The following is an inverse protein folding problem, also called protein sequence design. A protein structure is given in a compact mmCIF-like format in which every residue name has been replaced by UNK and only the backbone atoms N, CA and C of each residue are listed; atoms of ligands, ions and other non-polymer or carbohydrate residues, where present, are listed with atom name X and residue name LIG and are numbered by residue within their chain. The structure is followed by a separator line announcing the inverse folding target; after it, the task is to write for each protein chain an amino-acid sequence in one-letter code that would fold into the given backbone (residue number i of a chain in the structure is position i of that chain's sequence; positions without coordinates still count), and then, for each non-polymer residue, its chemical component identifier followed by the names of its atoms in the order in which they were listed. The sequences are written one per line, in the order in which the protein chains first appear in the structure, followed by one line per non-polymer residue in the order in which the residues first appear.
data_IF_619909841205
#
_entry.id   IF_619909841205
#
_cell.length_a   1.000
_cell.length_b   1.000
_cell.length_c   1.000
_cell.angle_alpha   90.00
_cell.angle_beta   90.00
_cell.angle_gamma   90.00
#
_symmetry.space_group_name_H-M   'P 1'
#
loop_
_entity.id
_entity.type
_entity.pdbx_description
1 polymer ?
#
# COMPACT_ATOMS: atom_id res chain seq x y z
N UNK A 1 2.78 11.26 8.68
CA UNK A 1 2.96 10.27 9.64
C UNK A 1 3.65 9.33 8.67
N UNK A 2 4.64 8.60 9.11
CA UNK A 2 5.28 7.88 7.45
C UNK A 2 4.78 6.50 8.09
N UNK A 3 3.86 6.40 7.11
CA UNK A 3 3.32 4.54 6.89
C UNK A 3 4.27 3.52 6.57
N UNK A 4 4.37 2.75 7.97
CA UNK A 4 5.47 1.50 8.19
C UNK A 4 4.58 0.09 6.99
N UNK A 5 4.97 0.44 6.11
CA UNK A 5 4.40 -1.01 5.26
C UNK A 5 4.98 -2.11 5.62
N UNK A 6 6.10 -2.32 6.41
CA UNK A 6 6.21 -3.61 6.79
C UNK A 6 5.68 -4.18 7.62
N UNK A 7 5.31 -3.42 8.74
CA UNK A 7 4.66 -3.65 10.09
C UNK A 7 3.21 -3.04 10.18
N UNK A 8 2.00 -4.14 9.73
CA UNK A 8 0.52 -3.39 9.36
C UNK A 8 0.37 -3.26 10.54
N UNK A 9 -0.30 -2.53 11.32
CA UNK A 9 -1.22 -2.14 12.49
C UNK A 9 -2.43 -1.83 12.30
N UNK A 10 -3.64 -2.87 11.73
CA UNK A 10 -4.94 -1.92 11.22
C UNK A 10 -5.67 -1.32 12.10
N UNK A 11 -6.02 -1.84 13.07
CA UNK A 11 -6.53 -1.38 14.35
C UNK A 11 -6.44 0.13 14.63
N UNK A 12 -4.92 0.32 14.18
CA UNK A 12 -4.64 1.65 14.38
C UNK A 12 -5.07 2.94 12.99
N UNK A 13 -4.75 2.31 11.94
CA UNK A 13 -5.01 2.70 10.85
C UNK A 13 -6.71 3.01 10.78
N UNK A 14 -8.08 2.07 11.11
CA UNK A 14 -9.20 2.32 11.46
C UNK A 14 -9.21 3.34 12.31
N UNK A 15 -8.62 3.46 13.31
CA UNK A 15 -9.36 4.43 14.56
C UNK A 15 -8.60 5.25 13.94
N UNK A 16 -7.48 6.26 13.30
CA UNK A 16 -6.97 7.12 12.53
C UNK A 16 -8.03 7.76 11.46
N UNK A 17 -8.34 6.63 10.90
CA UNK A 17 -9.77 6.82 9.72
C UNK A 17 -11.00 7.31 10.46
N UNK A 18 -11.45 6.63 11.34
CA UNK A 18 -12.75 6.81 12.29
C UNK A 18 -12.43 9.08 12.79
N UNK A 19 -11.33 9.29 13.26
CA UNK A 19 -10.81 10.33 13.70
C UNK A 19 -10.82 11.02 12.76
N UNK A 20 -10.43 10.94 11.56
CA UNK A 20 -10.22 11.84 10.36
C UNK A 20 -11.92 12.26 9.59
N UNK A 21 -12.34 11.48 9.69
CA UNK A 21 -13.71 11.35 9.50
C UNK A 21 -14.94 12.10 10.24
N UNK A 22 -14.27 12.24 11.64
CA UNK A 22 -15.45 12.67 13.07
C UNK A 22 -16.34 11.61 12.87
N UNK A 23 -16.19 10.50 12.63
CA UNK A 23 -17.05 9.55 13.08
C UNK A 23 -18.12 9.67 14.56
N UNK A 24 -18.66 9.29 14.54
CA UNK A 24 -19.24 9.21 15.93
C UNK A 24 -19.46 7.76 16.18
N UNK A 25 -19.07 7.05 17.55
CA UNK A 25 -18.73 6.00 17.79
C UNK A 25 -20.20 5.38 18.15
N UNK A 26 -21.43 6.01 18.35
CA UNK A 26 -22.33 5.26 18.07
C UNK A 26 -23.27 4.84 16.73
N UNK A 27 -22.43 5.68 15.80
CA UNK A 27 -22.36 5.39 14.17
C UNK A 27 -22.11 3.91 14.01
N UNK A 28 -21.43 3.85 14.09
CA UNK A 28 -20.02 2.52 14.40
C UNK A 28 -20.70 1.21 14.86
N UNK A 29 -20.95 1.61 16.60
CA UNK A 29 -21.90 0.51 17.31
C UNK A 29 -23.24 0.24 16.27
N UNK A 30 -23.90 1.47 15.63
CA UNK A 30 -25.31 0.74 15.09
C UNK A 30 -24.65 -0.12 13.68
N UNK A 31 -24.11 -0.05 13.40
CA UNK A 31 -23.41 -0.51 11.88
C UNK A 31 -22.74 -1.85 12.08
N UNK A 32 -22.08 -2.19 13.11
CA UNK A 32 -21.63 -3.16 13.59
C UNK A 32 -22.17 -4.02 14.49
N UNK A 33 -23.21 -3.59 15.33
CA UNK A 33 -24.08 -4.10 15.98
C UNK A 33 -24.02 -4.58 16.97
N UNK A 34 -22.40 -3.61 17.55
CA UNK A 34 -21.92 -4.23 19.22
C UNK A 34 -21.56 -2.93 19.80
N UNK A 35 -21.05 -3.13 20.60
CA UNK A 35 -20.46 -2.27 22.05
C UNK A 35 -19.45 -1.07 21.23
N UNK A 36 -19.33 0.07 22.50
CA UNK A 36 -17.93 1.44 22.22
C UNK A 36 -17.22 0.32 22.23
N UNK A 37 -17.12 -0.32 23.62
CA UNK A 37 -15.82 -1.29 24.34
C UNK A 37 -15.12 -2.08 23.02
N UNK A 38 -16.39 -2.95 22.06
CA UNK A 38 -15.80 -3.83 21.21
C UNK A 38 -15.08 -3.03 20.03
N UNK A 39 -15.36 -1.93 19.93
CA UNK A 39 -15.08 -1.15 18.41
C UNK A 39 -13.69 -0.45 19.20
N UNK A 40 -13.43 -0.12 20.48
CA UNK A 40 -11.96 0.21 20.92
C UNK A 40 -11.36 -0.63 20.94
N UNK A 41 -11.57 -2.24 21.34
CA UNK A 41 -10.63 -3.64 21.26
C UNK A 41 -10.48 -3.29 19.47
N UNK A 42 -10.93 -3.36 18.57
CA UNK A 42 -10.66 -3.75 17.48
C UNK A 42 -9.42 -2.34 16.89
N UNK A 43 -9.49 -1.34 17.77
CA UNK A 43 -8.43 -0.50 17.41
C UNK A 43 -7.14 -0.68 17.96
N UNK A 44 -7.35 -1.89 18.61
CA UNK A 44 -5.93 -2.23 19.71
C UNK A 44 -5.21 -3.40 19.01
N UNK A 45 -6.23 -3.84 17.84
CA UNK A 45 -5.73 -5.26 17.03
C UNK A 45 -4.84 -5.22 16.31
N UNK A 46 -3.52 -6.00 16.23
CA UNK A 46 -2.94 -5.49 15.08
C UNK A 46 -3.33 -5.91 13.54
N UNK A 47 -4.14 -6.82 13.87
CA UNK A 47 -4.98 -7.88 12.40
C UNK A 47 -6.50 -7.56 13.04
N UNK A 48 -7.95 -7.90 11.95
CA UNK A 48 -9.07 -8.20 12.10
C UNK A 48 -9.07 -9.05 11.14
N UNK A 49 -10.39 -9.85 11.56
CA UNK A 49 -10.85 -11.21 10.31
C UNK A 49 -11.28 -10.25 9.14
N UNK A 50 -11.18 -10.62 8.46
CA UNK A 50 -11.56 -10.02 6.90
C UNK A 50 -12.22 -9.93 6.58
N UNK A 51 -13.41 -10.69 7.27
CA UNK A 51 -14.81 -9.99 7.17
C UNK A 51 -15.39 -8.92 7.93
N UNK A 52 -14.49 -8.14 8.95
CA UNK A 52 -14.84 -7.21 9.88
C UNK A 52 -13.79 -5.97 8.89
N UNK A 53 -13.01 -6.31 8.39
CA UNK A 53 -12.24 -5.21 7.68
C UNK A 53 -12.71 -4.43 7.01
N UNK A 54 -13.64 -5.69 5.73
CA UNK A 54 -14.30 -5.62 4.93
C UNK A 54 -15.40 -4.40 5.26
N UNK A 55 -16.53 -5.12 6.47
CA UNK A 55 -16.84 -3.46 6.98
C UNK A 55 -16.84 -2.22 7.37
N UNK A 56 -15.60 -2.17 7.86
CA UNK A 56 -14.84 -1.47 8.36
C UNK A 56 -14.08 -0.22 6.49
N UNK A 57 -13.87 -1.02 5.59
CA UNK A 57 -13.66 -0.60 4.11
C UNK A 57 -15.43 0.22 3.61
N UNK A 58 -16.46 -0.91 3.71
CA UNK A 58 -17.60 0.11 3.61
C UNK A 58 -18.05 1.02 4.44
N UNK A 59 -17.72 1.21 5.78
CA UNK A 59 -18.66 2.47 6.32
C UNK A 59 -17.50 3.49 6.46
N UNK A 60 -16.16 3.27 6.62
CA UNK A 60 -15.10 4.56 6.22
C UNK A 60 -14.79 4.95 4.89
N UNK A 61 -15.31 4.52 3.92
CA UNK A 61 -14.86 4.25 1.82
C UNK A 61 -13.47 4.17 2.02
N UNK A 62 -13.17 3.18 2.56
CA UNK A 62 -11.36 3.19 2.42
C UNK A 62 -10.92 1.91 1.92
N UNK A 63 -10.38 1.52 1.19
CA UNK A 63 -9.58 0.08 1.12
C UNK A 63 -8.17 0.01 1.69
N UNK A 64 -8.41 -0.54 2.90
CA UNK A 64 -7.70 -1.40 3.98
C UNK A 64 -6.76 -2.57 3.62
N UNK A 65 -7.21 -3.09 2.33
CA UNK A 65 -6.76 -3.97 1.86
C UNK A 65 -5.37 -4.12 0.88
N UNK A 66 -5.66 -2.53 0.59
CA UNK A 66 -4.19 -1.93 -0.60
C UNK A 66 -2.94 -1.98 0.32
N UNK A 67 -3.21 -1.67 1.91
CA UNK A 67 -1.85 -1.87 2.79
C UNK A 67 -1.11 -3.53 2.48
N UNK A 68 -1.87 -4.35 2.60
CA UNK A 68 -1.41 -5.77 2.36
C UNK A 68 -0.77 -5.95 0.95
N UNK A 69 -1.85 -5.46 -0.05
CA UNK A 69 -1.39 -5.62 -1.23
C UNK A 69 0.33 -4.97 -1.28
N UNK A 70 -0.01 -3.82 -1.15
CA UNK A 70 1.35 -2.94 -1.45
C UNK A 70 2.62 -3.41 -0.73
N UNK A 71 2.54 -4.17 0.69
CA UNK A 71 3.08 -4.74 1.27
C UNK A 71 4.14 -6.25 0.31
N UNK A 72 3.00 -7.09 0.00
CA UNK A 72 3.31 -7.92 -1.03
C UNK A 72 4.09 -7.49 -2.29
N UNK A 73 3.68 -6.55 -2.96
CA UNK A 73 4.50 -5.82 -3.96
C UNK A 73 5.79 -5.51 -3.63
N UNK A 74 5.83 -4.58 -2.68
CA UNK A 74 7.55 -4.19 -2.29
C UNK A 74 8.47 -5.18 -1.40
N UNK A 75 8.00 -6.18 -0.96
CA UNK A 75 8.38 -7.01 0.18
C UNK A 75 8.58 -8.38 -0.59
N UNK A 76 7.91 -8.60 -1.38
CA UNK A 76 7.64 -10.20 -1.83
C UNK A 76 8.17 -10.51 -3.71
N UNK A 77 9.36 -10.11 -3.91
CA UNK A 77 9.90 -10.43 -4.98
C UNK A 77 9.24 -11.48 -6.10
N UNK A 78 8.56 -11.51 -6.84
CA UNK A 78 8.63 -12.95 -8.42
C UNK A 78 10.09 -13.40 -8.06
N UNK A 79 9.46 -14.62 -7.32
CA UNK A 79 10.33 -15.65 -7.90
C UNK A 79 11.55 -15.97 -8.75
N UNK A 80 12.68 -15.87 -8.88
CA UNK A 80 13.31 -16.51 -10.22
C UNK A 80 12.81 -17.01 -10.96
N UNK A 81 12.34 -16.26 -12.16
CA UNK A 81 11.86 -17.02 -13.37
C UNK A 81 12.98 -18.20 -13.66
N UNK A 82 13.07 -19.34 -13.46
CA UNK A 82 13.38 -20.67 -14.06
C UNK A 82 12.82 -20.43 -15.93
N UNK A 83 14.21 -19.90 -16.47
CA UNK A 83 13.79 -20.09 -17.68
C UNK A 83 13.11 -21.18 -18.54
N UNK A 84 13.60 -22.50 -17.80
CA UNK A 84 13.10 -23.58 -18.15
C UNK A 84 11.31 -24.56 -18.06
N UNK A 85 10.73 -23.36 -16.77
CA UNK A 85 9.06 -23.74 -16.75
C UNK A 85 8.32 -22.48 -17.29
N UNK A 86 8.17 -22.43 -18.22
CA UNK A 86 7.54 -22.01 -19.35
C UNK A 86 6.07 -22.39 -19.75
N UNK A 87 5.09 -22.97 -19.09
CA UNK A 87 4.16 -23.20 -18.46
C UNK A 87 3.46 -22.92 -17.42
N UNK A 88 2.65 -21.49 -17.23
CA UNK A 88 1.91 -20.36 -16.63
C UNK A 88 1.01 -21.72 -16.27
N UNK A 89 0.67 -22.52 -15.52
CA UNK A 89 -0.21 -23.01 -14.76
C UNK A 89 -1.40 -22.21 -15.35
N UNK A 90 -2.64 -22.06 -16.28
CA UNK A 90 -3.55 -21.16 -15.76
C UNK A 90 -4.12 -21.84 -14.54
N UNK A 91 -4.70 -20.68 -13.77
CA UNK A 91 -5.08 -20.23 -12.93
C UNK A 91 -6.75 -20.18 -12.55
N UNK A 92 -7.44 -20.98 -12.10
CA UNK A 92 -8.61 -20.46 -12.25
C UNK A 92 -9.09 -19.11 -10.96
N UNK A 93 -8.42 -19.07 -10.71
CA UNK A 93 -8.61 -17.89 -9.38
C UNK A 93 -8.64 -16.60 -11.10
N UNK A 94 -9.27 -15.77 -10.40
CA UNK A 94 -9.07 -13.97 -10.80
C UNK A 94 -7.76 -13.88 -10.89
N UNK A 95 -7.47 -13.42 -12.32
CA UNK A 95 -6.20 -12.74 -12.54
C UNK A 95 -6.35 -10.94 -12.49
N UNK A 96 -5.42 -10.31 -11.35
CA UNK A 96 -5.58 -8.98 -11.47
C UNK A 96 -4.40 -8.48 -12.19
N UNK A 97 -4.91 -7.11 -12.90
CA UNK A 97 -3.42 -6.48 -13.38
C UNK A 97 -2.24 -6.57 -12.75
N UNK A 98 -1.18 -6.59 -13.38
CA UNK A 98 0.27 -6.47 -12.93
C UNK A 98 0.31 -4.68 -12.47
N UNK A 99 -0.32 -3.91 -12.83
CA UNK A 99 0.09 -2.39 -12.70
C UNK A 99 0.03 -2.15 -10.60
N UNK A 100 1.10 -2.68 -10.41
CA UNK A 100 1.66 -2.91 -9.32
C UNK A 100 1.62 -1.74 -8.43
N UNK A 101 2.09 -0.58 -9.09
CA UNK A 101 1.85 1.04 -8.45
C UNK A 101 1.35 1.78 -8.64
N UNK A 102 0.64 2.58 -7.98
CA UNK A 102 -0.21 3.22 -7.66
C UNK A 102 0.74 4.68 -7.76
N UNK A 103 -0.50 5.61 -8.93
CA UNK A 103 0.71 6.90 -8.71
C UNK A 103 1.24 7.78 -7.27
N UNK A 104 0.60 7.28 -6.61
CA UNK A 104 0.83 7.54 -5.11
C UNK A 104 1.92 7.35 -4.62
N UNK A 105 2.30 5.70 -4.90
CA UNK A 105 3.60 4.84 -4.89
C UNK A 105 4.39 5.57 -6.01
N UNK A 106 4.52 6.04 -7.02
CA UNK A 106 5.18 6.55 -7.84
C UNK A 106 5.59 8.14 -7.32
N UNK A 107 4.48 8.62 -6.79
CA UNK A 107 4.95 9.91 -5.81
C UNK A 107 5.46 10.23 -4.63
N UNK A 108 5.38 9.30 -3.81
CA UNK A 108 6.53 8.55 -3.25
C UNK A 108 7.88 8.65 -3.08
N UNK A 109 7.99 7.49 -4.17
CA UNK A 109 9.26 7.54 -4.74
C UNK A 109 10.01 8.26 -5.42
N UNK A 110 9.22 8.80 -6.03
CA UNK A 110 9.85 10.30 -6.34
C UNK A 110 10.20 11.67 -5.27
N UNK A 111 9.42 11.84 -4.54
CA UNK A 111 9.57 12.93 -3.43
C UNK A 111 10.89 12.33 -2.31
N UNK A 112 11.66 10.24 -2.12
CA UNK A 112 12.42 10.50 -1.38
C UNK A 112 13.49 10.59 -1.78
N UNK A 113 13.51 10.50 -3.36
CA UNK A 113 14.76 10.78 -4.16
C UNK A 113 14.86 12.17 -4.62
N UNK A 114 13.71 12.90 -4.97
CA UNK A 114 14.12 14.49 -5.05
C UNK A 114 14.26 14.95 -3.82
N UNK A 115 14.34 14.38 -2.55
CA UNK A 115 14.73 15.25 -1.42
C UNK A 115 16.15 14.72 -0.89
N UNK A 116 16.64 13.86 -1.55
CA UNK A 116 17.83 13.02 -1.54
C UNK A 116 17.31 11.98 0.10
N UNK A 117 16.34 11.83 0.60
CA UNK A 117 16.38 10.86 1.37
C UNK A 117 16.88 9.58 1.45
N UNK A 118 16.43 8.75 0.19
CA UNK A 118 16.97 7.79 -0.42
C UNK A 118 17.77 7.78 -1.62
N UNK A 119 18.79 7.55 -1.70
CA UNK A 119 19.29 7.39 -3.44
C UNK A 119 18.76 6.12 -3.72
N UNK A 120 19.03 6.38 -5.46
CA UNK A 120 18.32 5.18 -6.27
C UNK A 120 18.73 4.02 -6.06
N UNK A 121 20.05 3.65 -5.53
CA UNK A 121 19.92 2.42 -4.90
C UNK A 121 19.78 1.84 -3.62
N UNK A 122 19.17 2.74 -2.72
CA UNK A 122 18.53 1.95 -1.39
C UNK A 122 17.38 2.31 -2.41
N UNK A 123 16.35 2.86 -3.12
CA UNK A 123 15.01 2.32 -3.47
C UNK A 123 14.71 1.59 -4.11
N UNK A 124 15.70 0.86 -4.82
CA UNK A 124 15.90 -0.36 -5.73
C UNK A 124 15.73 -1.49 -4.39
N UNK A 125 16.68 -1.55 -3.69
CA UNK A 125 17.07 -2.66 -2.54
C UNK A 125 16.03 -2.57 -1.62
N UNK A 126 15.39 -1.88 -1.39
CA UNK A 126 14.55 -1.54 -0.26
C UNK A 126 12.96 -2.14 -0.54
N UNK A 127 12.55 -1.38 -1.78
CA UNK A 127 11.39 -1.29 -2.03
C UNK A 127 11.51 -2.13 -3.42
N UNK A 128 12.59 -3.20 -3.50
CA UNK A 128 12.25 -3.89 -4.45
C UNK A 128 11.97 -3.02 -6.13
N UNK A 129 12.08 -2.13 -6.27
CA UNK A 129 11.46 -1.46 -7.77
C UNK A 129 13.08 -1.63 -8.36
N UNK A 130 12.25 -2.58 -10.22
CA UNK A 130 13.44 -2.81 -10.91
C UNK A 130 13.84 -1.59 -11.28
N UNK A 131 15.35 -1.36 -11.70
CA UNK A 131 16.22 -0.28 -12.02
C UNK A 131 14.85 0.37 -13.07
N UNK A 132 14.76 -0.41 -14.38
CA UNK A 132 13.95 -0.01 -15.45
C UNK A 132 12.92 0.64 -15.12
N UNK A 133 12.03 0.32 -13.85
CA UNK A 133 10.62 0.90 -13.75
C UNK A 133 11.14 2.49 -13.11
N UNK A 134 12.28 2.33 -11.81
CA UNK A 134 12.45 3.43 -11.46
C UNK A 134 12.79 4.43 -12.43
N UNK A 135 13.98 4.37 -13.43
CA UNK A 135 14.30 5.39 -14.35
C UNK A 135 12.74 5.97 -14.78
N UNK A 136 12.42 4.75 -15.24
CA UNK A 136 11.01 5.23 -16.37
C UNK A 136 10.35 6.16 -15.70
N UNK A 137 9.93 6.04 -14.18
CA UNK A 137 9.41 7.06 -13.18
C UNK A 137 10.13 8.09 -13.39
N UNK A 138 11.24 8.25 -13.19
CA UNK A 138 12.08 9.53 -12.69
C UNK A 138 12.00 9.86 -13.95
N UNK A 139 12.19 9.79 -15.50
CA UNK A 139 12.13 10.28 -16.93
C UNK A 139 10.83 10.81 -17.10
N UNK A 140 9.42 9.92 -16.36
CA UNK A 140 7.81 10.38 -17.11
C UNK A 140 7.70 11.53 -15.91
N UNK A 141 8.06 11.77 -14.76
CA UNK A 141 6.96 12.40 -13.66
C UNK A 141 8.03 13.28 -13.16
N UNK A 142 9.53 13.37 -13.06
CA UNK A 142 10.11 13.99 -12.74
C UNK A 142 10.89 15.24 -13.62
N UNK A 143 10.33 16.50 -13.56
CA UNK A 143 10.48 17.81 -14.26
C UNK A 143 11.97 18.00 -14.05
N UNK A 144 12.52 18.12 -12.66
CA UNK A 144 13.73 18.59 -12.94
C UNK A 144 15.35 17.88 -13.52
N UNK A 145 15.16 16.28 -13.63
CA UNK A 145 15.86 16.29 -14.88
C UNK A 145 15.88 16.50 -16.07
N UNK A 146 14.48 16.61 -16.57
CA UNK A 146 13.89 17.55 -17.48
C UNK A 146 14.93 18.60 -18.13
N UNK A 147 14.92 19.41 -17.01
CA UNK A 147 15.20 20.85 -17.64
C UNK A 147 16.67 20.24 -17.05
N UNK A 148 17.67 19.85 -16.55
CA UNK A 148 18.99 19.69 -16.10
C UNK A 148 19.51 19.13 -17.85
N UNK A 149 19.15 18.64 -18.75
CA UNK A 149 19.47 17.52 -20.07
C UNK A 149 18.86 18.98 -20.70
N UNK A 150 18.16 19.92 -20.64
CA UNK A 150 18.33 21.21 -21.67
C UNK A 150 19.01 22.22 -21.43
N UNK A 151 20.11 22.37 -20.87
CA UNK A 151 21.37 22.85 -20.46
C UNK A 151 22.67 21.93 -21.07
#
# INVERSE_FOLDING_TARGET
MSVNFKNIHIGSMVKQRTIELDMDISRICNFFKCSADEVEKMFLHEDLPTNILLSWCKLLEYDFFRTYSQHLILFSPPAKKDASKTEKKRTELPQFRKNIYTKEVIDFILELVNSQQKTKRQIIDEYRIPKTTLYKWIMKYNKKEIEDKKK
#
